data_IF_699616291314
#
_entry.id   IF_699616291314
#
_cell.length_a   1.000
_cell.length_b   1.000
_cell.length_c   1.000
_cell.angle_alpha   90.00
_cell.angle_beta   90.00
_cell.angle_gamma   90.00
#
_symmetry.space_group_name_H-M   'P 1'
#
loop_
_entity.id
_entity.type
_entity.pdbx_description
1 polymer ?
#
# COMPACT_ATOMS: atom_id res chain seq x y z
N UNK A 1 12.48 54.93 9.08
CA UNK A 1 11.62 54.14 8.53
C UNK A 1 13.11 53.16 9.43
N UNK A 2 12.23 51.98 10.15
CA UNK A 2 13.49 50.87 10.46
C UNK A 2 13.72 50.30 10.22
N UNK A 3 15.20 49.97 10.02
CA UNK A 3 16.19 48.62 9.80
C UNK A 3 15.08 47.17 9.70
N UNK A 4 14.58 47.06 10.80
CA UNK A 4 13.36 45.62 10.55
C UNK A 4 12.24 46.37 9.50
N UNK A 5 11.80 47.32 9.83
CA UNK A 5 10.71 47.62 8.35
C UNK A 5 11.59 47.66 7.36
N UNK A 6 12.24 47.50 6.97
CA UNK A 6 12.86 47.39 5.41
C UNK A 6 13.43 46.09 5.12
N UNK A 7 14.32 45.31 6.07
CA UNK A 7 14.34 43.87 5.91
C UNK A 7 13.17 43.01 5.50
N UNK A 8 11.86 43.59 6.13
CA UNK A 8 10.53 42.89 5.92
C UNK A 8 9.85 42.54 4.62
N UNK A 9 10.05 44.16 4.13
CA UNK A 9 9.39 45.01 2.71
C UNK A 9 10.52 44.36 1.57
N UNK A 10 11.64 44.13 2.19
CA UNK A 10 12.52 43.43 1.11
C UNK A 10 11.96 41.58 0.94
N UNK A 11 12.04 40.99 2.14
CA UNK A 11 11.53 40.06 2.02
C UNK A 11 10.16 39.56 1.86
N UNK A 12 9.16 40.32 1.87
CA UNK A 12 7.67 40.36 1.22
C UNK A 12 8.17 40.61 -0.33
N UNK A 13 9.19 41.79 -1.05
CA UNK A 13 9.70 41.72 -2.01
C UNK A 13 9.93 40.30 -2.59
N UNK A 14 10.55 39.90 -2.21
CA UNK A 14 11.79 39.00 -3.02
C UNK A 14 10.70 37.91 -2.84
N UNK A 15 9.62 37.63 -1.67
CA UNK A 15 8.67 36.33 -1.86
C UNK A 15 7.79 36.72 -3.26
N UNK A 16 6.88 38.29 -3.19
CA UNK A 16 6.01 38.41 -4.26
C UNK A 16 6.99 38.32 -5.69
N UNK A 17 8.05 38.18 -6.04
CA UNK A 17 8.79 38.46 -7.28
C UNK A 17 8.86 36.84 -7.26
N UNK A 18 9.43 36.04 -6.10
CA UNK A 18 9.29 34.33 -6.23
C UNK A 18 8.23 34.17 -6.53
N UNK A 19 7.30 34.50 -6.12
CA UNK A 19 5.33 34.39 -6.65
C UNK A 19 5.38 34.84 -8.32
N UNK A 20 5.87 35.83 -8.64
CA UNK A 20 5.84 36.72 -10.19
C UNK A 20 6.41 35.49 -11.33
N UNK A 21 7.77 34.84 -10.60
CA UNK A 21 8.45 33.65 -11.72
C UNK A 21 7.92 32.42 -11.91
N UNK A 22 6.97 32.06 -10.92
CA UNK A 22 6.04 30.97 -11.13
C UNK A 22 5.40 30.89 -12.88
N UNK A 23 5.32 29.75 -13.43
CA UNK A 23 4.37 29.61 -14.28
C UNK A 23 2.94 29.15 -14.01
N UNK A 24 2.06 29.64 -14.66
CA UNK A 24 0.81 29.21 -14.59
C UNK A 24 0.75 27.32 -14.15
N UNK A 25 -0.36 26.95 -13.28
CA UNK A 25 0.26 26.05 -12.86
C UNK A 25 -1.50 25.44 -13.73
N UNK A 26 -1.24 24.38 -14.21
CA UNK A 26 -2.19 23.34 -14.73
C UNK A 26 -2.29 22.25 -14.12
N UNK A 27 -3.30 22.19 -13.30
CA UNK A 27 -4.30 20.56 -12.98
C UNK A 27 -4.61 19.81 -13.84
N UNK A 28 -4.28 18.90 -14.00
CA UNK A 28 -4.81 17.69 -14.35
C UNK A 28 -5.23 16.46 -13.51
N UNK A 29 -6.60 16.21 -13.53
CA UNK A 29 -7.35 15.20 -13.27
C UNK A 29 -7.43 13.81 -13.94
N UNK A 30 -7.13 12.97 -14.10
CA UNK A 30 -6.92 11.54 -14.16
C UNK A 30 -7.60 10.29 -13.16
N UNK A 31 -8.86 9.95 -13.96
CA UNK A 31 -9.05 8.99 -13.60
C UNK A 31 -9.53 7.38 -14.48
N UNK A 32 -9.29 5.94 -13.85
CA UNK A 32 -8.75 5.08 -14.56
C UNK A 32 -9.87 4.65 -15.12
N UNK A 33 -10.08 3.89 -15.97
CA UNK A 33 -11.41 3.46 -16.67
C UNK A 33 -11.96 2.32 -16.01
N UNK A 34 -13.43 2.29 -15.12
CA UNK A 34 -14.11 1.21 -14.80
C UNK A 34 -14.39 0.00 -15.57
N UNK A 35 -13.69 -0.97 -15.50
CA UNK A 35 -14.54 -2.13 -15.67
C UNK A 35 -13.73 -3.03 -15.19
N UNK A 36 -14.94 -3.97 -14.39
CA UNK A 36 -15.07 -5.26 -13.24
C UNK A 36 -13.59 -6.01 -14.08
N UNK A 37 -12.94 -6.10 -13.53
CA UNK A 37 -12.16 -7.45 -13.66
C UNK A 37 -10.68 -6.55 -14.31
N UNK A 38 -10.53 -4.99 -14.84
CA UNK A 38 -9.81 -4.27 -15.55
C UNK A 38 -8.77 -3.67 -14.48
N UNK A 39 -7.30 -3.38 -15.04
CA UNK A 39 -5.87 -2.92 -13.95
C UNK A 39 -6.72 -1.75 -13.99
N UNK A 40 -7.20 -1.43 -13.05
CA UNK A 40 -7.06 0.03 -12.75
C UNK A 40 -6.37 1.15 -11.89
N UNK A 41 -5.11 0.05 -11.55
CA UNK A 41 -3.89 0.35 -11.06
C UNK A 41 -3.00 1.32 -11.68
N UNK A 42 -3.03 0.69 -12.62
CA UNK A 42 -2.35 0.93 -14.14
C UNK A 42 -3.09 1.68 -15.86
N UNK A 43 -2.70 3.20 -15.56
CA UNK A 43 -3.66 3.61 -16.65
C UNK A 43 -2.76 5.15 -17.63
N UNK A 44 -3.08 4.91 -19.00
CA UNK A 44 -2.49 5.74 -19.69
C UNK A 44 -3.61 7.22 -20.12
N UNK A 45 -3.26 8.39 -20.35
CA UNK A 45 -4.24 9.39 -20.93
C UNK A 45 -3.48 10.09 -21.23
N UNK A 46 -4.27 10.46 -22.81
CA UNK A 46 -4.36 11.32 -24.08
C UNK A 46 -4.42 12.63 -23.54
N UNK A 47 -3.95 13.77 -23.25
CA UNK A 47 -4.25 14.73 -23.12
C UNK A 47 -4.84 15.50 -24.37
N UNK A 48 -5.80 15.76 -24.45
CA UNK A 48 -6.58 16.50 -26.07
C UNK A 48 -5.59 17.56 -26.65
N UNK A 49 -4.42 18.46 -25.44
CA UNK A 49 -3.85 19.61 -26.23
C UNK A 49 -2.78 19.49 -24.86
N UNK A 50 -1.52 19.13 -25.83
CA UNK A 50 -0.11 19.12 -24.72
C UNK A 50 0.18 20.07 -23.80
N UNK A 51 0.57 20.20 -22.67
CA UNK A 51 1.25 21.31 -21.96
C UNK A 51 2.54 21.40 -22.40
N UNK A 52 3.00 22.54 -22.78
CA UNK A 52 4.17 22.50 -23.38
C UNK A 52 4.71 23.59 -22.53
N UNK A 53 6.01 23.56 -22.18
CA UNK A 53 6.83 24.61 -21.40
C UNK A 53 7.58 25.64 -22.41
N UNK A 54 7.25 27.17 -22.10
CA UNK A 54 7.66 27.75 -22.68
C UNK A 54 8.90 28.24 -23.07
N UNK A 55 9.49 29.09 -23.95
CA UNK A 55 10.66 28.83 -24.29
C UNK A 55 11.93 28.84 -23.01
N UNK A 56 12.76 28.61 -22.72
CA UNK A 56 13.38 28.93 -21.63
C UNK A 56 13.14 28.15 -20.35
N UNK A 57 12.11 27.62 -20.07
CA UNK A 57 11.34 27.08 -19.30
C UNK A 57 11.42 25.44 -19.04
N UNK A 58 11.63 25.27 -17.78
CA UNK A 58 11.28 23.48 -17.72
C UNK A 58 10.22 23.22 -16.97
N UNK A 59 8.91 22.27 -17.12
CA UNK A 59 7.96 21.65 -16.58
C UNK A 59 8.53 21.12 -15.21
N UNK A 60 7.72 21.26 -13.99
CA UNK A 60 7.60 20.11 -12.80
C UNK A 60 6.43 19.79 -12.68
N UNK A 61 6.31 18.32 -12.12
CA UNK A 61 4.83 17.60 -11.32
C UNK A 61 5.15 17.88 -9.90
N UNK A 62 3.70 17.67 -9.57
CA UNK A 62 3.43 17.16 -8.31
C UNK A 62 1.98 16.56 -8.03
N UNK A 63 1.87 15.38 -7.08
CA UNK A 63 0.88 15.09 -6.78
C UNK A 63 0.12 16.33 -5.80
N UNK A 64 -1.06 16.53 -6.44
CA UNK A 64 -2.04 17.23 -5.55
C UNK A 64 -2.93 16.05 -4.48
N UNK A 65 -3.31 15.03 -5.17
CA UNK A 65 -4.06 14.38 -4.36
C UNK A 65 -4.51 12.79 -5.39
N UNK A 66 -4.47 11.79 -4.25
CA UNK A 66 -4.62 10.81 -5.38
C UNK A 66 -6.18 10.26 -4.29
N UNK A 67 -7.09 9.67 -4.99
CA UNK A 67 -8.35 8.65 -4.46
C UNK A 67 -8.76 7.67 -5.20
N UNK A 68 -8.59 6.64 -4.12
CA UNK A 68 -9.04 4.93 -4.91
C UNK A 68 -9.68 4.56 -3.31
N UNK A 69 -10.25 3.30 -3.43
CA UNK A 69 -10.39 2.53 -2.64
C UNK A 69 -9.37 1.46 -1.97
N UNK A 70 -9.35 1.07 -0.50
CA UNK A 70 -8.58 0.18 0.02
C UNK A 70 -9.17 -1.49 0.00
N UNK A 71 -9.11 -2.51 -1.25
CA UNK A 71 -10.20 -2.97 -1.78
C UNK A 71 -8.36 -4.10 -2.10
N UNK A 72 -7.61 -3.83 -1.88
CA UNK A 72 -6.05 -5.02 -2.35
C UNK A 72 -6.41 -6.34 -1.27
N UNK A 73 -6.67 -7.43 -1.71
CA UNK A 73 -6.40 -8.36 -0.96
C UNK A 73 -5.24 -8.97 0.04
N UNK A 74 -5.16 -9.48 1.16
CA UNK A 74 -4.19 -9.95 2.09
C UNK A 74 -4.30 -11.51 1.69
N UNK A 75 -5.42 -12.27 1.26
CA UNK A 75 -5.55 -13.69 0.97
C UNK A 75 -6.00 -13.74 -0.40
N UNK A 76 -4.96 -14.37 -0.89
CA UNK A 76 -5.13 -14.68 -2.04
C UNK A 76 -4.75 -16.12 -2.82
N UNK A 77 -4.89 -16.67 -4.00
CA UNK A 77 -4.79 -17.73 -4.21
C UNK A 77 -3.41 -18.11 -3.95
N UNK A 78 -3.09 -19.31 -3.22
CA UNK A 78 -1.98 -19.75 -2.60
C UNK A 78 -1.55 -19.48 -1.29
N UNK A 79 -2.11 -18.03 -0.59
CA UNK A 79 -2.15 -18.04 0.79
C UNK A 79 -3.36 -17.65 1.19
N UNK A 80 -4.41 -18.88 1.67
CA UNK A 80 -6.13 -19.41 1.76
C UNK A 80 -6.32 -20.58 2.25
N UNK A 81 -5.66 -20.98 2.68
CA UNK A 81 -5.82 -22.49 3.06
C UNK A 81 -5.48 -22.87 4.47
N UNK A 82 -6.15 -23.22 5.44
CA UNK A 82 -5.68 -23.72 7.01
C UNK A 82 -6.19 -25.59 6.80
N UNK A 83 -5.80 -26.52 7.25
CA UNK A 83 -5.39 -27.74 7.12
C UNK A 83 -5.92 -28.01 8.96
N UNK A 84 -7.06 -28.77 9.15
CA UNK A 84 -6.98 -29.09 10.31
C UNK A 84 -7.06 -30.70 10.11
N UNK A 85 -6.95 -32.01 11.24
CA UNK A 85 -7.82 -33.18 11.46
C UNK A 85 -8.72 -33.22 12.34
N UNK A 86 -9.39 -33.91 12.16
CA UNK A 86 -10.69 -34.74 12.96
C UNK A 86 -10.25 -36.22 13.52
N UNK A 87 -9.66 -36.70 14.14
CA UNK A 87 -9.29 -38.41 14.79
C UNK A 87 -8.36 -39.05 13.35
N UNK A 88 -7.50 -37.43 12.80
CA UNK A 88 -6.24 -37.97 12.06
C UNK A 88 -6.99 -38.27 10.71
N UNK A 89 -8.56 -37.69 10.34
CA UNK A 89 -8.79 -37.42 9.08
C UNK A 89 -8.42 -35.63 8.50
N UNK A 90 -8.36 -35.03 7.62
CA UNK A 90 -7.40 -34.05 7.21
C UNK A 90 -9.21 -33.04 6.66
N UNK A 91 -8.99 -32.06 6.80
CA UNK A 91 -9.93 -31.06 6.81
C UNK A 91 -9.02 -29.85 5.98
N UNK A 92 -9.75 -29.30 4.59
CA UNK A 92 -9.23 -28.13 4.35
C UNK A 92 -10.62 -27.23 4.36
N UNK A 93 -9.95 -26.18 5.13
CA UNK A 93 -10.36 -24.69 5.27
C UNK A 93 -9.94 -24.06 3.89
N UNK A 94 -10.29 -23.30 3.46
CA UNK A 94 -10.56 -22.19 1.88
C UNK A 94 -10.85 -21.05 2.12
N UNK A 95 -10.30 -20.11 2.56
CA UNK A 95 -10.90 -18.99 2.31
C UNK A 95 -10.92 -18.12 0.68
N UNK A 96 -11.69 -17.23 0.14
CA UNK A 96 -12.12 -16.63 -0.46
C UNK A 96 -11.03 -15.52 -0.56
N UNK A 97 -10.66 -14.93 -2.00
CA UNK A 97 -9.91 -14.03 -1.83
C UNK A 97 -10.66 -12.68 -1.36
N UNK A 98 -9.77 -12.07 -0.57
CA UNK A 98 -10.38 -10.91 -0.04
C UNK A 98 -9.25 -10.15 0.54
N UNK A 99 -9.72 -9.27 1.88
CA UNK A 99 -9.32 -8.37 3.14
C UNK A 99 -9.44 -8.61 4.10
N UNK A 100 -8.51 -9.64 4.79
CA UNK A 100 -9.18 -10.32 5.84
C UNK A 100 -8.19 -9.49 6.97
N UNK A 101 -9.33 -9.78 8.14
CA UNK A 101 -8.18 -9.19 9.88
C UNK A 101 -8.24 -11.02 10.81
N UNK A 102 -7.66 -10.77 11.19
CA UNK A 102 -7.42 -12.09 12.09
C UNK A 102 -8.68 -12.73 12.62
N UNK A 103 -9.36 -11.73 12.88
CA UNK A 103 -10.76 -12.17 13.78
C UNK A 103 -11.86 -12.80 12.69
N UNK A 104 -11.92 -12.30 11.22
CA UNK A 104 -12.61 -12.79 10.24
C UNK A 104 -11.91 -13.93 8.93
N UNK A 105 -10.68 -14.33 9.42
CA UNK A 105 -10.10 -15.61 9.43
C UNK A 105 -10.74 -16.45 10.11
N UNK A 106 -10.64 -16.14 11.60
CA UNK A 106 -10.66 -17.23 12.57
C UNK A 106 -12.64 -17.28 12.21
N UNK A 107 -13.63 -16.38 12.11
CA UNK A 107 -15.22 -16.29 11.84
C UNK A 107 -14.82 -17.36 10.17
N UNK A 108 -14.33 -17.37 9.53
CA UNK A 108 -14.15 -18.28 8.20
C UNK A 108 -14.32 -19.56 8.85
N UNK A 109 -13.12 -19.61 9.22
CA UNK A 109 -12.58 -20.81 9.42
C UNK A 109 -13.65 -22.03 10.24
N UNK A 110 -14.67 -21.16 11.26
CA UNK A 110 -15.25 -21.74 12.07
C UNK A 110 -16.58 -21.95 11.45
N UNK A 111 -17.34 -20.99 10.72
CA UNK A 111 -17.93 -21.02 9.31
C UNK A 111 -17.83 -22.54 8.80
N UNK A 112 -16.47 -22.72 8.38
CA UNK A 112 -16.42 -23.79 7.44
C UNK A 112 -16.71 -25.27 8.16
N UNK A 113 -15.42 -24.63 9.97
CA UNK A 113 -16.02 -25.95 10.97
C UNK A 113 -17.76 -26.37 10.73
N UNK A 114 -18.65 -25.74 10.71
CA UNK A 114 -19.71 -25.82 11.42
C UNK A 114 -20.80 -26.37 9.62
N UNK A 115 -20.08 -26.17 9.09
CA UNK A 115 -20.48 -26.73 7.88
C UNK A 115 -19.97 -28.21 7.51
N UNK A 116 -18.42 -28.35 8.48
CA UNK A 116 -18.59 -29.80 8.23
C UNK A 116 -18.89 -30.71 9.07
N UNK A 117 -19.80 -30.46 9.91
CA UNK A 117 -20.34 -31.10 10.67
C UNK A 117 -19.08 -31.12 12.63
N UNK A 118 -18.11 -29.96 12.52
CA UNK A 118 -17.16 -30.06 12.96
C UNK A 118 -17.60 -29.11 14.65
N UNK A 119 -18.85 -28.16 14.75
CA UNK A 119 -18.55 -27.11 15.51
C UNK A 119 -19.32 -28.42 16.93
N UNK A 120 -19.40 -27.31 17.91
CA UNK A 120 -19.66 -28.45 19.13
C UNK A 120 -21.08 -27.42 19.24
N UNK A 121 -21.76 -28.36 20.19
CA UNK A 121 -23.49 -27.54 20.51
C UNK A 121 -22.86 -25.54 20.85
N UNK A 122 -23.80 -25.29 20.89
CA UNK A 122 -23.95 -23.48 20.69
C UNK A 122 -22.94 -23.00 20.87
N UNK A 123 -22.42 -23.52 19.23
CA UNK A 123 -21.05 -22.24 18.65
C UNK A 123 -19.83 -22.89 19.34
N UNK A 124 -19.59 -23.85 19.83
CA UNK A 124 -18.57 -24.24 20.80
C UNK A 124 -17.10 -24.48 19.39
N UNK A 125 -16.33 -23.94 19.23
CA UNK A 125 -15.48 -24.46 17.92
C UNK A 125 -13.70 -24.56 18.71
N UNK A 126 -13.74 -26.25 18.18
CA UNK A 126 -12.73 -27.14 18.73
C UNK A 126 -11.07 -26.43 18.38
N UNK A 127 -11.18 -25.74 16.99
CA UNK A 127 -10.14 -24.95 16.81
C UNK A 127 -10.14 -22.98 16.55
N UNK A 128 -9.44 -22.48 16.87
CA UNK A 128 -9.44 -21.29 17.14
C UNK A 128 -8.52 -20.08 16.96
N UNK A 129 -8.36 -19.23 16.01
CA UNK A 129 -7.23 -18.49 15.89
C UNK A 129 -7.48 -17.22 16.26
N UNK A 130 -6.71 -16.88 17.33
CA UNK A 130 -7.09 -15.35 18.19
C UNK A 130 -5.44 -14.77 18.26
N UNK A 131 -5.83 -13.25 18.15
CA UNK A 131 -4.25 -12.19 18.14
C UNK A 131 -3.93 -12.30 19.84
N UNK A 132 -2.92 -12.68 20.30
CA UNK A 132 -2.09 -12.05 21.24
C UNK A 132 -1.86 -10.55 21.19
N UNK A 133 -2.55 -9.49 21.74
CA UNK A 133 -1.80 -8.15 21.58
C UNK A 133 -0.78 -7.53 22.12
N UNK A 134 -0.41 -8.33 22.97
CA UNK A 134 1.24 -8.74 24.07
C UNK A 134 2.10 -8.51 23.21
N UNK A 135 2.04 -9.71 22.23
CA UNK A 135 3.17 -10.81 21.52
C UNK A 135 2.94 -9.80 19.85
N UNK A 136 2.41 -9.76 19.73
CA UNK A 136 1.84 -9.36 18.34
C UNK A 136 1.44 -10.88 17.39
N UNK A 137 1.45 -11.83 18.23
CA UNK A 137 1.33 -13.06 17.20
C UNK A 137 -0.04 -13.67 17.61
N UNK A 138 -0.19 -14.28 16.28
CA UNK A 138 -1.16 -15.47 16.28
C UNK A 138 -1.31 -17.11 17.33
N UNK A 139 -1.99 -17.26 17.97
CA UNK A 139 -2.77 -18.33 18.88
C UNK A 139 -3.74 -18.91 17.99
N UNK A 140 -3.32 -20.41 17.98
CA UNK A 140 -4.16 -21.37 17.83
C UNK A 140 -4.55 -22.04 18.72
N UNK A 141 -5.23 -22.04 19.31
CA UNK A 141 -6.13 -22.84 20.30
C UNK A 141 -6.84 -23.83 19.85
N UNK A 142 -6.62 -25.38 20.97
CA UNK A 142 -7.47 -26.03 19.93
C UNK A 142 -7.94 -27.10 21.36
N UNK A 143 -9.15 -27.15 20.88
CA UNK A 143 -10.17 -27.81 22.03
C UNK A 143 -10.55 -29.21 22.36
N UNK A 144 -10.36 -30.14 22.70
CA UNK A 144 -10.92 -31.77 21.91
C UNK A 144 -12.10 -31.90 22.89
N UNK A 145 -13.00 -32.33 22.07
CA UNK A 145 -14.51 -32.36 23.17
C UNK A 145 -14.01 -34.08 24.00
N UNK A 146 -14.70 -33.86 24.79
CA UNK A 146 -15.33 -35.13 25.83
C UNK A 146 -16.51 -35.63 25.48
N UNK A 147 -17.12 -35.00 24.63
CA UNK A 147 -18.52 -35.65 24.29
C UNK A 147 -18.91 -35.27 23.29
N UNK A 148 -19.52 -36.16 21.86
CA UNK A 148 -18.51 -37.36 21.49
C UNK A 148 -17.07 -36.95 21.67
N UNK A 149 -16.32 -37.85 21.84
CA UNK A 149 -14.81 -37.48 21.96
C UNK A 149 -14.53 -37.76 20.20
N UNK A 150 -13.57 -36.58 20.16
CA UNK A 150 -12.76 -36.80 19.28
C UNK A 150 -11.89 -35.93 19.32
N UNK A 151 -10.61 -36.00 18.56
CA UNK A 151 -8.89 -35.37 18.51
C UNK A 151 -8.80 -34.45 17.19
N UNK A 152 -8.95 -32.70 17.66
CA UNK A 152 -8.47 -31.87 16.82
C UNK A 152 -6.74 -31.68 16.68
N UNK A 153 -6.52 -31.63 15.46
CA UNK A 153 -5.12 -30.93 15.43
C UNK A 153 -5.00 -30.24 14.19
N UNK A 154 -4.06 -29.27 14.23
CA UNK A 154 -3.50 -28.40 12.82
C UNK A 154 -2.61 -28.55 12.41
N UNK A 155 -2.56 -29.05 10.74
CA UNK A 155 -1.66 -29.39 10.25
C UNK A 155 -1.05 -27.56 9.39
N UNK A 156 -0.43 -27.23 10.63
CA UNK A 156 0.30 -25.90 10.12
C UNK A 156 1.44 -26.18 8.64
N UNK A 157 2.03 -27.15 8.59
CA UNK A 157 2.87 -27.26 7.68
C UNK A 157 2.21 -27.32 6.39
N UNK A 158 1.13 -28.06 6.46
CA UNK A 158 0.21 -28.60 5.02
C UNK A 158 -1.12 -26.95 4.73
N UNK A 159 -1.31 -25.98 5.98
CA UNK A 159 -1.38 -24.49 5.52
C UNK A 159 -0.88 -23.96 4.66
N UNK A 160 -1.40 -23.52 4.30
CA UNK A 160 -1.03 -22.03 3.26
C UNK A 160 -0.99 -20.47 4.07
N UNK A 161 -1.97 -20.47 4.55
CA UNK A 161 -2.16 -19.25 5.66
C UNK A 161 -0.81 -19.25 6.49
N UNK A 162 -0.05 -20.25 6.77
CA UNK A 162 1.04 -20.14 7.55
C UNK A 162 1.57 -19.27 7.94
N UNK A 163 1.92 -18.19 6.15
CA UNK A 163 2.94 -17.23 6.44
C UNK A 163 2.11 -16.26 6.96
N UNK A 164 0.62 -15.97 6.76
CA UNK A 164 0.07 -14.72 7.04
C UNK A 164 -0.06 -15.06 8.85
N UNK A 165 0.10 -15.96 9.17
CA UNK A 165 -0.35 -16.19 10.47
C UNK A 165 0.97 -16.13 11.69
N UNK A 166 2.04 -16.24 10.62
CA UNK A 166 3.35 -15.75 11.72
C UNK A 166 4.43 -17.26 11.61
N UNK A 167 3.86 -18.08 10.99
CA UNK A 167 4.67 -19.68 10.79
C UNK A 167 5.24 -20.13 9.40
N UNK A 168 6.07 -19.04 9.25
CA UNK A 168 7.21 -19.19 7.41
C UNK A 168 7.65 -20.50 7.33
N UNK A 169 7.75 -21.38 8.65
CA UNK A 169 8.76 -22.93 8.04
C UNK A 169 7.83 -23.44 7.43
N UNK A 170 8.30 -24.53 6.77
CA UNK A 170 8.09 -25.98 5.86
C UNK A 170 8.00 -27.09 7.05
N UNK A 171 8.16 -27.28 8.09
CA UNK A 171 8.76 -28.14 8.62
C UNK A 171 8.12 -27.96 10.31
N UNK A 172 6.84 -27.99 10.51
CA UNK A 172 6.44 -27.86 11.74
C UNK A 172 5.43 -29.75 11.89
N UNK A 173 5.59 -30.17 13.03
CA UNK A 173 4.61 -31.18 13.22
C UNK A 173 3.33 -30.58 13.59
N UNK A 174 2.30 -31.49 13.34
CA UNK A 174 0.83 -31.18 13.90
C UNK A 174 0.69 -30.55 15.19
N UNK A 175 0.02 -29.37 15.04
CA UNK A 175 -0.51 -28.92 16.14
C UNK A 175 -1.56 -29.52 16.79
N UNK A 176 -1.00 -29.51 18.54
CA UNK A 176 -2.01 -30.40 19.47
C UNK A 176 -2.05 -29.78 20.83
N UNK A 177 -1.33 -29.08 21.65
CA UNK A 177 -1.60 -28.31 22.38
C UNK A 177 -2.72 -27.60 22.48
N UNK A 178 -2.99 -27.08 23.54
CA UNK A 178 -4.72 -26.31 23.99
C UNK A 178 -4.25 -24.60 23.60
N UNK A 179 -2.95 -24.69 23.88
CA UNK A 179 -2.81 -23.08 23.46
C UNK A 179 -1.11 -23.13 22.47
N UNK A 180 -1.28 -23.14 20.88
CA UNK A 180 0.13 -22.79 19.78
C UNK A 180 0.79 -21.48 19.59
N UNK A 181 0.78 -20.45 20.42
CA UNK A 181 2.17 -19.58 19.50
C UNK A 181 2.54 -18.98 18.84
N UNK A 182 2.43 -18.71 17.47
CA UNK A 182 3.62 -18.38 16.67
C UNK A 182 5.04 -18.39 17.26
N UNK A 183 5.83 -18.46 15.93
CA UNK A 183 7.02 -18.26 16.36
C UNK A 183 7.61 -16.84 15.82
N UNK A 184 6.73 -16.36 14.73
CA UNK A 184 6.94 -15.06 14.48
C UNK A 184 5.75 -13.81 14.67
N UNK A 185 5.49 -13.02 14.68
CA UNK A 185 4.59 -11.79 14.60
C UNK A 185 3.38 -12.48 13.40
N UNK A 186 2.40 -11.82 13.50
CA UNK A 186 1.18 -12.27 12.55
C UNK A 186 1.42 -10.80 11.35
N UNK A 187 1.73 -11.67 9.81
CA UNK A 187 2.23 -10.58 8.81
C UNK A 187 0.98 -10.05 8.28
N UNK A 188 0.13 -9.87 8.26
CA UNK A 188 -1.69 -9.67 8.00
C UNK A 188 -1.98 -8.73 6.45
N UNK A 189 -0.94 -7.97 6.13
CA UNK A 189 -0.77 -7.32 4.93
C UNK A 189 0.70 -7.51 4.37
N UNK A 190 1.01 -7.76 3.36
CA UNK A 190 2.25 -7.91 2.13
C UNK A 190 2.42 -6.80 1.72
N UNK A 191 1.45 -5.06 1.71
CA UNK A 191 1.67 -4.08 1.54
C UNK A 191 2.04 -3.62 2.68
N UNK A 192 3.46 -2.83 2.46
CA UNK A 192 3.60 -1.36 3.62
C UNK A 192 3.59 -0.24 3.10
N UNK A 193 4.31 -0.20 2.05
CA UNK A 193 4.05 1.37 1.07
C UNK A 193 3.42 0.91 -0.04
N UNK A 194 1.85 1.81 -0.38
CA UNK A 194 1.75 2.23 -1.86
C UNK A 194 3.26 3.54 -2.73
N UNK A 195 3.33 2.98 -3.43
CA UNK A 195 4.31 4.16 -4.61
C UNK A 195 3.53 4.13 -5.91
N UNK A 196 3.14 5.86 -5.51
CA UNK A 196 2.41 6.44 -7.27
C UNK A 196 3.75 6.70 -8.10
N UNK A 197 3.64 5.85 -9.31
CA UNK A 197 4.58 6.43 -10.08
C UNK A 197 3.96 6.80 -11.75
N UNK A 198 4.89 7.82 -11.83
CA UNK A 198 4.49 8.20 -12.84
C UNK A 198 5.73 8.36 -14.32
N UNK A 199 6.45 7.37 -14.77
CA UNK A 199 7.21 7.06 -15.55
C UNK A 199 7.56 7.59 -16.65
N UNK A 200 6.21 8.00 -17.38
CA UNK A 200 6.78 8.54 -18.63
C UNK A 200 6.77 10.69 -18.04
N UNK A 201 6.32 10.93 -17.19
CA UNK A 201 6.89 12.20 -16.77
C UNK A 201 7.77 12.77 -16.00
N UNK A 202 8.87 11.91 -14.85
CA UNK A 202 9.07 12.22 -13.69
C UNK A 202 10.63 11.29 -14.20
N UNK A 203 11.43 12.31 -14.05
CA UNK A 203 12.98 11.80 -13.95
C UNK A 203 13.44 11.39 -12.56
N UNK A 204 13.80 10.39 -12.17
CA UNK A 204 14.20 9.87 -10.93
C UNK A 204 13.21 9.56 -9.50
N UNK A 205 14.29 9.19 -8.51
CA UNK A 205 13.32 8.17 -7.31
C UNK A 205 14.22 6.96 -6.97
N UNK A 206 14.76 6.44 -6.20
CA UNK A 206 15.51 5.61 -5.82
C UNK A 206 14.99 5.23 -4.88
N UNK A 207 14.18 3.58 -5.39
CA UNK A 207 13.32 2.56 -4.19
C UNK A 207 14.15 1.48 -3.58
N UNK A 208 14.49 1.53 -2.36
CA UNK A 208 14.78 0.36 -2.07
C UNK A 208 13.75 -0.83 -2.00
N UNK A 209 14.44 -1.72 -2.58
CA UNK A 209 13.22 -2.92 -2.71
C UNK A 209 13.24 -3.69 -0.99
N UNK A 210 12.16 -3.91 -0.75
CA UNK A 210 11.75 -4.16 0.89
C UNK A 210 12.15 -5.71 1.56
N UNK A 211 12.36 -6.22 0.41
CA UNK A 211 12.82 -7.56 0.42
C UNK A 211 13.71 -8.64 -0.18
N UNK A 212 14.38 -7.73 -1.12
CA UNK A 212 15.80 -8.08 -1.88
C UNK A 212 16.95 -7.27 -1.69
N UNK A 213 16.90 -6.48 -0.72
CA UNK A 213 17.97 -5.25 -0.11
C UNK A 213 18.75 -4.52 -1.03
N UNK A 214 17.69 -4.65 -2.83
CA UNK A 214 18.32 -3.94 -3.61
C UNK A 214 17.77 -2.53 -3.92
N UNK A 215 18.40 -1.51 -4.08
CA UNK A 215 17.96 0.23 -4.81
C UNK A 215 18.09 -0.47 -6.21
N UNK A 216 17.00 0.45 -6.74
CA UNK A 216 16.26 0.39 -7.82
C UNK A 216 15.58 1.85 -7.93
N UNK A 217 16.32 2.20 -9.16
CA UNK A 217 15.66 3.33 -9.48
C UNK A 217 14.32 3.27 -10.03
N UNK A 218 13.50 4.04 -9.88
CA UNK A 218 12.26 4.57 -10.18
C UNK A 218 11.44 5.69 -9.98
N UNK A 219 10.60 5.61 -11.12
CA UNK A 219 9.77 7.26 -11.28
C UNK A 219 8.67 7.91 -10.28
N UNK A 220 8.98 7.46 -9.12
CA UNK A 220 7.78 7.77 -7.45
C UNK A 220 7.62 9.08 -7.58
N UNK A 221 6.91 9.49 -7.97
CA UNK A 221 5.85 10.87 -7.76
C UNK A 221 5.45 11.23 -6.35
N UNK A 222 5.07 9.78 -5.47
CA UNK A 222 4.64 9.83 -4.15
C UNK A 222 4.39 8.31 -3.82
N UNK A 223 5.42 8.43 -2.29
CA UNK A 223 4.74 7.63 -1.27
C UNK A 223 3.84 7.58 -0.27
N UNK A 224 2.80 6.46 0.03
CA UNK A 224 1.86 6.73 1.15
C UNK A 224 1.59 5.39 1.53
N UNK A 225 1.13 5.10 2.87
CA UNK A 225 0.22 3.75 3.32
C UNK A 225 -1.26 4.43 3.58
N UNK A 226 -2.63 3.57 3.55
CA UNK A 226 -3.19 4.48 3.89
C UNK A 226 -3.48 4.24 5.28
N UNK A 227 -4.57 5.85 5.81
CA UNK A 227 -4.83 5.76 7.12
C UNK A 227 -6.34 4.68 7.95
N UNK A 228 -6.74 4.13 6.71
CA UNK A 228 -7.63 3.62 7.22
C UNK A 228 -7.85 1.94 6.96
N UNK A 229 -9.17 1.44 7.66
CA UNK A 229 -9.15 -0.30 7.81
C UNK A 229 -9.68 -0.33 6.07
N UNK A 230 -9.16 -1.82 5.27
CA UNK A 230 -9.84 -2.21 4.05
C UNK A 230 -11.18 -2.35 4.32
N UNK A 231 -11.40 -1.91 3.05
CA UNK A 231 -13.22 -1.44 2.47
C UNK A 231 -13.28 0.31 2.39
N UNK A 232 -12.73 0.94 2.96
CA UNK A 232 -12.90 1.91 3.25
C UNK A 232 -12.40 2.98 1.91
N UNK A 233 -12.56 4.39 1.50
CA UNK A 233 -12.06 5.03 0.56
C UNK A 233 -10.84 5.56 1.18
N UNK A 234 -9.75 5.51 0.66
CA UNK A 234 -8.39 6.07 0.47
C UNK A 234 -8.51 7.49 -0.21
N UNK A 235 -8.09 8.77 0.76
CA UNK A 235 -8.20 9.92 0.34
C UNK A 235 -6.35 10.33 0.51
N UNK A 236 -5.79 10.25 -0.27
CA UNK A 236 -4.25 10.75 0.27
C UNK A 236 -4.29 12.52 -0.61
N UNK A 237 -3.82 13.57 -0.03
CA UNK A 237 -3.31 14.84 -0.31
C UNK A 237 -2.44 14.42 0.78
N UNK A 238 -0.79 15.08 -0.37
CA UNK A 238 0.54 15.68 -0.01
C UNK A 238 0.01 16.42 0.99
N UNK A 239 0.54 16.71 2.07
CA UNK A 239 1.24 18.54 3.27
C UNK A 239 1.58 19.37 2.42
N UNK A 240 2.68 18.72 1.15
CA UNK A 240 3.86 20.12 1.08
C UNK A 240 3.90 19.34 -0.42
N UNK A 241 3.41 19.45 -1.14
CA UNK A 241 3.58 19.70 -2.87
C UNK A 241 5.06 19.30 -3.02
N UNK A 242 5.68 18.03 -3.46
CA UNK A 242 7.14 17.34 -3.51
C UNK A 242 7.10 17.34 -5.26
N UNK A 243 7.57 18.79 -6.07
CA UNK A 243 7.90 19.12 -7.30
C UNK A 243 9.33 18.04 -8.00
N UNK A 244 8.52 17.24 -8.76
CA UNK A 244 9.82 16.58 -9.29
C UNK A 244 9.62 17.14 -11.10
N UNK A 245 11.00 17.42 -11.74
CA UNK A 245 11.53 17.46 -12.76
C UNK A 245 10.55 16.63 -13.86
N UNK A 246 9.90 17.38 -14.91
CA UNK A 246 9.12 16.44 -15.89
C UNK A 246 10.16 16.13 -16.72
N UNK A 247 10.25 14.85 -17.48
CA UNK A 247 11.86 14.09 -18.26
C UNK A 247 11.31 15.01 -19.50
N UNK A 248 10.49 15.66 -19.97
CA UNK A 248 10.06 16.24 -21.45
C UNK A 248 9.61 17.90 -21.26
N UNK A 249 9.71 18.71 -22.04
CA UNK A 249 9.03 20.08 -22.20
C UNK A 249 7.94 19.98 -22.98
N UNK A 250 7.64 18.90 -23.34
CA UNK A 250 6.09 19.11 -23.63
C UNK A 250 5.43 17.50 -23.29
N UNK A 251 4.26 17.73 -22.08
CA UNK A 251 3.47 16.26 -21.73
C UNK A 251 1.88 16.36 -22.78
N UNK A 252 2.25 15.26 -23.28
CA UNK A 252 1.39 14.81 -24.00
C UNK A 252 0.25 13.69 -23.83
N UNK A 253 0.96 12.59 -23.27
CA UNK A 253 0.44 11.45 -22.32
C UNK A 253 0.87 11.49 -21.60
N UNK A 254 0.25 10.99 -20.18
CA UNK A 254 0.66 10.72 -18.63
C UNK A 254 0.35 9.51 -18.32
N UNK A 255 1.46 8.96 -17.75
CA UNK A 255 0.75 7.07 -16.95
C UNK A 255 1.28 7.29 -15.75
N UNK A 256 0.33 6.60 -15.40
CA UNK A 256 -0.24 6.49 -13.87
C UNK A 256 -0.08 4.61 -13.33
N UNK A 257 0.95 4.27 -12.75
CA UNK A 257 1.18 3.25 -11.90
C UNK A 257 1.10 3.14 -10.19
N UNK A 258 0.05 2.28 -9.98
CA UNK A 258 0.08 2.28 -8.27
C UNK A 258 0.62 1.05 -8.07
N UNK A 259 1.76 1.17 -7.50
CA UNK A 259 2.33 -0.33 -7.39
C UNK A 259 3.12 -0.35 -5.28
N UNK A 260 3.17 -1.65 -4.98
CA UNK A 260 4.12 -1.78 -3.87
C UNK A 260 5.34 -1.23 -3.71
N UNK A 261 5.77 -1.97 -2.37
CA UNK A 261 7.06 -1.48 -2.37
C UNK A 261 8.36 -2.48 -3.03
N UNK A 262 7.32 -3.19 -3.56
CA UNK A 262 8.69 -4.58 -4.68
C UNK A 262 8.32 -4.19 -5.99
N UNK A 263 7.35 -3.03 -6.30
CA UNK A 263 6.81 -2.92 -7.45
C UNK A 263 6.38 -3.39 -8.01
N UNK A 264 5.07 -4.10 -7.39
CA UNK A 264 4.35 -5.06 -7.52
C UNK A 264 3.04 -3.91 -8.31
N UNK A 265 2.16 -4.44 -8.68
CA UNK A 265 0.93 -3.59 -9.28
C UNK A 265 0.16 -4.58 -8.28
N UNK A 266 -0.47 -3.07 -7.68
CA UNK A 266 -1.85 -3.36 -6.60
C UNK A 266 -2.68 -3.63 -6.98
N UNK A 267 -3.25 -4.61 -6.59
CA UNK A 267 -5.09 -4.92 -7.02
C UNK A 267 -6.03 -4.57 -6.31
N UNK A 268 -6.72 -3.62 -7.35
CA UNK A 268 -7.46 -2.51 -6.80
C UNK A 268 -9.05 -3.00 -6.99
N UNK A 269 -8.95 -4.61 -7.70
CA UNK A 269 -10.26 -5.23 -7.36
C UNK A 269 -11.33 -4.38 -8.62
N UNK A 270 -10.79 -4.00 -9.60
CA UNK A 270 -11.68 -2.85 -10.51
C UNK A 270 -12.52 -1.59 -9.73
N UNK A 271 -12.06 -0.91 -9.07
CA UNK A 271 -12.14 0.09 -7.75
C UNK A 271 -11.48 1.04 -9.05
N UNK A 272 -12.00 2.26 -9.18
CA UNK A 272 -10.90 3.55 -9.89
C UNK A 272 -9.76 3.93 -8.86
N UNK A 273 -9.23 4.27 -9.97
CA UNK A 273 -7.55 5.23 -8.95
C UNK A 273 -8.21 6.49 -9.92
N UNK A 274 -8.13 7.69 -8.77
CA UNK A 274 -8.32 8.93 -9.66
C UNK A 274 -7.01 9.81 -8.94
N UNK A 275 -6.38 10.35 -9.57
CA UNK A 275 -4.42 11.17 -9.60
C UNK A 275 -5.24 12.56 -10.06
N UNK A 276 -4.80 13.85 -8.96
CA UNK A 276 -4.45 15.05 -9.64
C UNK A 276 -3.34 15.49 -9.26
N UNK A 277 -2.47 15.67 -10.80
CA UNK A 277 -1.49 16.13 -10.83
C UNK A 277 -1.38 17.86 -11.07
N UNK A 278 -0.43 18.01 -10.59
CA UNK A 278 -0.10 19.83 -10.62
C UNK A 278 0.97 19.57 -11.65
N UNK A 279 0.72 20.78 -12.80
CA UNK A 279 2.05 20.85 -13.44
C UNK A 279 2.80 22.13 -13.79
N UNK A 280 3.70 22.55 -13.45
CA UNK A 280 4.13 24.47 -13.72
C UNK A 280 4.97 24.30 -14.22
N UNK A 281 5.11 25.73 -15.24
CA UNK A 281 6.47 25.64 -15.54
C UNK A 281 7.72 26.72 -14.72
N UNK A 282 8.53 26.35 -14.70
CA UNK A 282 9.78 27.02 -13.99
C UNK A 282 10.99 27.70 -14.78
N UNK A 283 11.84 28.29 -14.38
CA UNK A 283 13.43 28.95 -15.27
C UNK A 283 14.03 27.97 -15.37
N UNK A 284 14.77 27.60 -16.36
CA UNK A 284 15.70 26.63 -16.71
C UNK A 284 17.03 26.75 -16.01
N UNK A 285 16.94 27.86 -14.93
CA UNK A 285 18.05 28.55 -14.46
C UNK A 285 17.67 28.21 -12.95
N UNK A 286 16.69 27.82 -12.65
CA UNK A 286 16.24 27.52 -11.15
C UNK A 286 16.80 26.43 -11.15
N UNK A 287 16.26 25.17 -12.43
CA UNK A 287 16.68 24.00 -12.09
C UNK A 287 18.01 23.64 -11.87
N UNK A 288 19.03 24.56 -12.01
CA UNK A 288 20.54 24.23 -11.99
C UNK A 288 20.82 24.23 -9.98
N UNK A 289 19.42 24.88 -9.40
CA UNK A 289 20.05 25.58 -8.02
C UNK A 289 19.51 24.28 -7.18
N UNK A 290 18.86 23.25 -7.56
CA UNK A 290 18.50 21.84 -6.28
C UNK A 290 19.92 20.98 -6.35
N UNK A 291 20.68 21.18 -7.37
CA UNK A 291 21.83 20.57 -7.47
C UNK A 291 23.18 20.86 -6.84
N UNK A 292 22.77 22.55 -6.60
CA UNK A 292 24.06 23.00 -6.01
C UNK A 292 23.83 23.17 -4.68
N UNK A 293 24.32 22.92 -3.59
CA UNK A 293 24.52 23.15 -2.33
C UNK A 293 23.22 23.99 -1.81
N UNK A 294 22.64 23.89 -1.30
CA UNK A 294 21.76 24.71 -0.28
C UNK A 294 23.21 24.97 1.12
N UNK A 295 23.16 26.44 1.29
CA UNK A 295 24.04 26.60 3.05
C UNK A 295 23.70 26.04 3.59
N UNK A 296 24.06 24.78 4.22
CA UNK A 296 24.16 24.53 5.58
C UNK A 296 24.04 25.59 6.40
N UNK A 297 22.36 25.54 7.27
CA UNK A 297 21.97 26.73 8.44
C UNK A 297 22.93 25.73 9.39
N UNK A 298 23.96 26.13 9.67
CA UNK A 298 24.52 25.81 10.79
C UNK A 298 23.72 26.29 12.11
N UNK A 299 22.86 25.35 12.81
CA UNK A 299 22.57 25.20 14.04
C UNK A 299 23.66 26.15 15.23
N UNK A 300 23.46 27.28 15.67
CA UNK A 300 23.93 27.52 16.54
C UNK A 300 23.12 27.17 17.86
#
# INVERSE_FOLDING_TARGET
MDVRTLAYIATLAERRNALLERGEETIVSLTSPTKLGSDTSSYAFELPEPITAPTNRKLEVALSSLETAYTWPNIVSGINTLVYTVDGVPFTVTLAEGAYELTAIDAEVRRQMRLNGHAGPEGIYYVRIIANLATLRSVITITNPTDPVAVYTVDIAQSSLKTVLGWPGAVYAPLTASYNESPEIVQISGVNELLLQCPALVKGGVVGSGNTGQAFRSYVLASFFPDVPPGYKVSYAPRNLIWLPASTTQIRRIEVLLTDQNLEKINLRGEPLTVNLVVRDVPTDAFSMSGAGRPSLALV
#
